data_IF_109861086095
#
_entry.id   IF_109861086095
#
_cell.length_a   1.000
_cell.length_b   1.000
_cell.length_c   1.000
_cell.angle_alpha   90.00
_cell.angle_beta   90.00
_cell.angle_gamma   90.00
#
_symmetry.space_group_name_H-M   'P 1'
#
loop_
_entity.id
_entity.type
_entity.pdbx_description
1 polymer ?
#
# COMPACT_ATOMS: atom_id res chain seq x y z
N UNK A 1 23.75 -1.93 -11.26
CA UNK A 1 23.59 -2.34 -12.49
C UNK A 1 22.00 -2.78 -12.14
N UNK A 2 21.05 -2.54 -13.24
CA UNK A 2 19.75 -2.20 -13.21
C UNK A 2 18.91 -3.66 -12.60
N UNK A 3 18.44 -4.21 -12.33
CA UNK A 3 17.64 -5.48 -11.87
C UNK A 3 16.69 -5.63 -12.63
N UNK A 4 16.73 -6.41 -13.92
CA UNK A 4 15.48 -6.19 -14.72
C UNK A 4 14.49 -7.67 -13.85
N UNK A 5 15.04 -8.01 -12.72
CA UNK A 5 14.03 -8.85 -11.92
C UNK A 5 12.80 -8.10 -11.50
N UNK A 6 13.54 -6.86 -10.58
CA UNK A 6 12.41 -5.82 -9.93
C UNK A 6 11.05 -5.41 -10.51
N UNK A 7 11.86 -4.99 -11.81
CA UNK A 7 10.39 -4.29 -13.09
C UNK A 7 9.98 -5.44 -13.13
N UNK A 8 10.37 -7.17 -13.57
CA UNK A 8 9.43 -8.46 -13.59
C UNK A 8 8.31 -8.36 -12.64
N UNK A 9 9.30 -8.31 -11.51
CA UNK A 9 8.63 -8.16 -9.91
C UNK A 9 7.11 -7.43 -9.88
N UNK A 10 7.33 -5.95 -10.09
CA UNK A 10 6.74 -5.32 -10.19
C UNK A 10 5.33 -5.64 -11.27
N UNK A 11 5.60 -5.48 -12.59
CA UNK A 11 4.84 -5.80 -13.30
C UNK A 11 3.89 -6.75 -13.09
N UNK A 12 4.78 -8.36 -12.60
CA UNK A 12 3.70 -9.27 -12.20
C UNK A 12 2.20 -8.83 -11.03
N UNK A 13 2.97 -8.06 -10.13
CA UNK A 13 2.53 -7.55 -9.02
C UNK A 13 1.14 -6.43 -9.59
N UNK A 14 1.16 -5.64 -10.42
CA UNK A 14 0.51 -4.55 -11.31
C UNK A 14 -0.46 -5.97 -12.19
N UNK A 15 -0.38 -7.12 -12.67
CA UNK A 15 -1.34 -8.05 -13.15
C UNK A 15 -1.57 -8.79 -12.12
N UNK A 16 -1.24 -9.03 -10.88
CA UNK A 16 -2.13 -9.96 -10.06
C UNK A 16 -3.23 -8.90 -9.59
N UNK A 17 -2.88 -7.46 -9.54
CA UNK A 17 -3.87 -6.61 -9.27
C UNK A 17 -5.33 -6.21 -10.57
N UNK A 18 -4.71 -6.71 -11.21
CA UNK A 18 -5.52 -6.70 -12.52
C UNK A 18 -6.55 -7.66 -12.79
N UNK A 19 -6.19 -9.26 -12.30
CA UNK A 19 -6.81 -10.23 -11.89
C UNK A 19 -7.76 -9.78 -11.30
N UNK A 20 -7.02 -9.42 -10.26
CA UNK A 20 -8.50 -9.13 -8.97
C UNK A 20 -9.34 -8.19 -9.29
N UNK A 21 -9.27 -7.39 -9.98
CA UNK A 21 -9.99 -6.09 -10.46
C UNK A 21 -11.27 -7.41 -11.44
N UNK A 22 -10.31 -7.60 -12.49
CA UNK A 22 -11.40 -8.45 -13.62
C UNK A 22 -12.49 -9.60 -12.60
N UNK A 23 -12.10 -10.10 -11.71
CA UNK A 23 -12.61 -10.88 -11.30
C UNK A 23 -13.97 -10.29 -10.16
N UNK A 24 -14.31 -9.12 -10.20
CA UNK A 24 -15.16 -8.15 -9.43
C UNK A 24 -14.78 -7.25 -8.26
N UNK A 25 -13.28 -7.44 -8.28
CA UNK A 25 -12.93 -6.78 -7.24
C UNK A 25 -13.89 -5.20 -6.38
N UNK A 26 -13.93 -4.44 -7.15
CA UNK A 26 -15.04 -3.44 -7.03
C UNK A 26 -16.14 -3.80 -5.81
N UNK A 27 -16.91 -4.67 -6.42
CA UNK A 27 -18.46 -5.32 -5.93
C UNK A 27 -17.79 -6.19 -4.51
N UNK A 28 -16.85 -7.04 -4.53
CA UNK A 28 -16.63 -7.73 -3.48
C UNK A 28 -15.78 -6.81 -2.31
N UNK A 29 -15.14 -5.72 -3.02
CA UNK A 29 -14.49 -4.84 -1.37
C UNK A 29 -16.02 -4.09 -0.87
N UNK A 30 -16.81 -3.32 -2.04
CA UNK A 30 -18.05 -2.74 -1.62
C UNK A 30 -18.53 -3.64 -0.32
N UNK A 31 -18.81 -4.83 -0.99
CA UNK A 31 -19.39 -5.95 -0.20
C UNK A 31 -18.73 -6.26 1.34
N UNK A 32 -17.87 -6.05 1.32
CA UNK A 32 -17.47 -6.10 2.52
C UNK A 32 -17.03 -4.72 3.96
N UNK A 33 -17.38 -3.77 3.16
CA UNK A 33 -17.36 -2.29 3.64
C UNK A 33 -18.73 -2.59 3.89
N UNK A 34 -19.40 -2.96 3.16
CA UNK A 34 -21.08 -2.81 3.77
C UNK A 34 -21.26 -3.76 5.13
N UNK A 35 -21.03 -5.00 4.97
CA UNK A 35 -20.66 -6.08 5.95
C UNK A 35 -20.11 -5.88 7.22
N UNK A 36 -18.92 -4.85 7.35
CA UNK A 36 -18.57 -4.28 8.55
C UNK A 36 -19.17 -2.54 8.89
N UNK A 37 -20.13 -2.23 8.05
CA UNK A 37 -20.22 -0.81 8.30
C UNK A 37 -21.89 -1.05 9.25
N UNK A 38 -22.46 -1.88 9.22
CA UNK A 38 -23.47 -2.11 10.74
C UNK A 38 -22.94 -2.47 11.61
N UNK A 39 -21.60 -3.17 11.49
CA UNK A 39 -21.33 -3.35 12.87
C UNK A 39 -20.18 -2.88 13.96
N UNK A 40 -19.54 -1.77 13.19
CA UNK A 40 -18.54 -0.60 13.19
C UNK A 40 -18.60 0.25 13.11
N UNK A 41 -19.66 0.62 12.34
CA UNK A 41 -19.73 1.90 11.51
C UNK A 41 -18.71 2.17 10.47
N UNK A 42 -19.06 3.38 9.66
CA UNK A 42 -18.25 3.16 7.97
C UNK A 42 -16.57 3.40 8.65
N UNK A 43 -16.32 4.54 9.88
CA UNK A 43 -14.97 4.47 9.76
C UNK A 43 -13.80 3.32 9.81
N UNK A 44 -14.36 2.66 11.02
CA UNK A 44 -13.97 1.27 11.12
C UNK A 44 -14.13 0.18 10.20
N UNK A 45 -15.24 0.20 9.39
CA UNK A 45 -15.09 -0.70 7.94
C UNK A 45 -14.37 -0.51 7.07
N UNK A 46 -14.34 1.30 6.72
CA UNK A 46 -12.92 1.17 5.68
C UNK A 46 -12.21 0.86 6.43
N UNK A 47 -11.30 1.42 7.40
CA UNK A 47 -10.02 0.83 8.52
C UNK A 47 -9.83 -0.56 8.04
N UNK A 48 -10.96 -2.18 8.83
CA UNK A 48 -11.09 -2.68 8.64
C UNK A 48 -10.84 -3.39 7.12
N UNK A 49 -11.30 -3.01 6.01
CA UNK A 49 -11.53 -3.71 4.65
C UNK A 49 -9.92 -3.00 4.05
N UNK A 50 -9.29 -1.73 4.54
CA UNK A 50 -8.17 -1.48 4.29
C UNK A 50 -7.13 -2.32 4.51
N UNK A 51 -7.46 -2.61 6.12
CA UNK A 51 -6.26 -3.50 6.68
C UNK A 51 -6.11 -4.50 6.32
N UNK A 52 -7.17 -5.47 6.28
CA UNK A 52 -7.65 -6.85 5.55
C UNK A 52 -6.83 -6.89 4.04
N UNK A 53 -7.42 -6.44 3.18
CA UNK A 53 -6.64 -6.51 2.04
C UNK A 53 -5.78 -5.45 1.34
N UNK A 54 -5.06 -4.48 1.94
CA UNK A 54 -3.86 -3.83 1.80
C UNK A 54 -2.64 -4.61 1.84
N UNK A 55 -2.17 -5.34 2.25
CA UNK A 55 -1.39 -6.36 2.32
C UNK A 55 -1.15 -7.43 1.19
N UNK A 56 -2.44 -8.06 0.72
CA UNK A 56 -2.75 -8.98 -0.64
C UNK A 56 -2.10 -8.26 -1.83
N UNK A 57 -3.08 -6.75 -1.82
CA UNK A 57 -3.02 -6.03 -3.17
C UNK A 57 -2.31 -4.57 -3.02
N UNK A 58 -1.76 -4.54 -3.95
CA UNK A 58 -1.39 -3.19 -3.96
C UNK A 58 -2.37 -1.92 -3.40
N UNK A 59 -1.31 -1.25 -2.75
CA UNK A 59 -2.22 -0.65 -1.96
C UNK A 59 -3.31 0.81 -3.01
N UNK A 60 -1.96 0.93 -3.95
CA UNK A 60 -2.52 1.86 -4.75
C UNK A 60 -3.97 1.82 -5.61
N UNK A 61 -4.02 0.34 -5.87
CA UNK A 61 -5.40 -0.85 -6.58
C UNK A 61 -6.43 -0.56 -5.68
N UNK A 62 -6.07 -1.00 -4.22
CA UNK A 62 -7.07 -0.95 -3.04
C UNK A 62 -7.78 0.81 -2.94
N UNK A 63 -6.96 1.97 -3.20
CA UNK A 63 -7.50 2.84 -3.56
C UNK A 63 -8.57 3.66 -4.76
N UNK A 64 -7.65 2.93 -5.76
CA UNK A 64 -8.62 3.22 -7.08
C UNK A 64 -9.82 2.69 -6.89
N UNK A 65 -9.99 1.62 -6.19
CA UNK A 65 -11.58 1.08 -5.85
C UNK A 65 -11.91 1.84 -4.96
N UNK A 66 -11.51 1.02 -3.89
CA UNK A 66 -12.39 1.88 -2.45
C UNK A 66 -12.96 3.22 -2.20
N UNK A 67 -11.51 4.20 -2.83
CA UNK A 67 -11.99 5.44 -2.60
C UNK A 67 -13.06 6.17 -3.54
N UNK A 68 -13.39 5.62 -4.27
CA UNK A 68 -15.21 5.86 -5.61
C UNK A 68 -16.26 5.33 -4.23
N UNK A 69 -15.92 4.00 -3.56
CA UNK A 69 -16.95 3.16 -3.16
C UNK A 69 -16.97 4.13 -1.58
N UNK A 70 -16.24 4.16 -1.23
CA UNK A 70 -16.31 5.84 0.44
C UNK A 70 -16.55 6.58 -0.10
N UNK A 71 -16.52 7.34 -1.16
CA UNK A 71 -17.14 8.72 -1.64
C UNK A 71 -18.47 8.41 -1.78
N UNK A 72 -19.39 7.45 -2.58
CA UNK A 72 -20.52 6.84 -2.64
C UNK A 72 -21.49 6.79 -1.21
N UNK A 73 -20.51 6.32 -0.53
CA UNK A 73 -21.00 5.17 1.30
C UNK A 73 -21.30 7.16 1.83
N UNK A 74 -20.10 8.02 2.01
CA UNK A 74 -20.63 9.09 2.14
C UNK A 74 -21.73 10.43 2.40
N UNK A 75 -21.68 9.92 0.97
CA UNK A 75 -22.90 10.84 -0.04
C UNK A 75 -24.09 10.38 0.36
N UNK A 76 -24.17 8.45 0.63
CA UNK A 76 -25.77 8.09 0.75
C UNK A 76 -25.62 8.55 2.30
N UNK A 77 -24.84 8.34 3.07
CA UNK A 77 -25.19 8.63 4.37
C UNK A 77 -24.96 9.94 4.82
N UNK A 78 -24.78 11.06 4.45
CA UNK A 78 -24.49 12.40 4.68
C UNK A 78 -23.52 12.58 5.46
N UNK A 79 -22.10 11.57 5.60
CA UNK A 79 -21.39 11.80 6.50
C UNK A 79 -20.29 12.40 5.94
N UNK A 80 -19.20 13.05 6.62
CA UNK A 80 -17.90 13.70 6.51
C UNK A 80 -17.33 12.58 5.55
N UNK A 81 -16.77 12.87 4.16
CA UNK A 81 -15.67 12.34 3.74
C UNK A 81 -14.59 12.10 4.36
N UNK A 82 -13.83 13.38 4.51
CA UNK A 82 -12.63 13.74 4.85
C UNK A 82 -11.82 12.59 6.12
N UNK A 83 -12.50 12.13 7.32
CA UNK A 83 -11.92 10.90 8.08
C UNK A 83 -12.23 9.33 7.20
N UNK A 84 -12.91 8.96 6.44
CA UNK A 84 -13.03 8.02 5.73
C UNK A 84 -12.50 8.37 4.81
N UNK A 85 -11.86 9.00 3.81
CA UNK A 85 -10.60 9.20 3.57
C UNK A 85 -9.77 9.28 4.09
N UNK A 86 -9.33 9.65 4.83
CA UNK A 86 -7.76 9.71 6.10
C UNK A 86 -7.83 8.29 6.18
N UNK A 87 -8.74 7.66 6.89
CA UNK A 87 -8.85 6.36 7.16
C UNK A 87 -8.25 5.41 6.34
N UNK A 88 -9.08 5.41 5.24
CA UNK A 88 -8.61 4.58 3.73
C UNK A 88 -7.41 4.82 3.72
N UNK A 89 -6.67 5.78 3.25
CA UNK A 89 -5.24 6.03 2.91
C UNK A 89 -4.24 5.48 4.26
N UNK A 90 -4.78 6.15 5.53
CA UNK A 90 -3.86 6.05 6.75
C UNK A 90 -3.35 4.60 6.68
N UNK A 91 -4.81 3.52 6.29
CA UNK A 91 -4.51 1.83 6.89
C UNK A 91 -4.05 1.26 5.31
N UNK A 92 -4.12 1.58 4.21
CA UNK A 92 -3.88 1.03 3.33
C UNK A 92 -1.88 1.19 3.07
N UNK A 93 -1.61 2.29 3.74
CA UNK A 93 0.15 2.38 3.52
C UNK A 93 0.46 2.04 4.99
N UNK A 94 -0.26 1.61 5.63
CA UNK A 94 0.06 1.09 7.57
C UNK A 94 -0.06 -0.54 7.08
N UNK A 95 -0.96 -0.99 6.60
CA UNK A 95 -1.17 -2.29 6.28
C UNK A 95 -0.25 -3.08 4.86
N UNK A 96 -0.14 -2.34 4.13
CA UNK A 96 0.96 -2.76 2.69
C UNK A 96 1.97 -2.89 2.69
N UNK A 97 2.66 -1.95 4.39
CA UNK A 97 4.04 -2.36 4.79
C UNK A 97 3.81 -3.44 5.43
N UNK A 98 3.69 -4.61 5.95
CA UNK A 98 3.82 -5.61 6.84
C UNK A 98 4.19 -6.66 5.98
N UNK A 99 3.71 -6.48 4.01
CA UNK A 99 3.96 -7.89 3.12
C UNK A 99 4.45 -6.77 2.20
N UNK A 100 5.88 -8.14 2.11
CA UNK A 100 6.66 -7.86 0.86
C UNK A 100 5.75 -7.45 -0.41
N UNK A 101 4.75 -7.74 -0.74
CA UNK A 101 3.81 -7.59 -1.79
C UNK A 101 2.59 -6.59 -1.70
N UNK A 102 2.72 -5.99 -0.58
CA UNK A 102 1.50 -5.06 -0.99
C UNK A 102 1.74 -3.63 -1.23
N UNK A 103 3.07 -3.46 -1.42
CA UNK A 103 3.82 -1.92 -2.20
C UNK A 103 4.64 -2.17 -2.85
N UNK A 104 5.02 -0.97 -3.81
CA UNK A 104 6.23 -1.55 -4.81
C UNK A 104 7.49 -1.53 -4.10
N UNK A 105 7.81 -0.17 -3.18
CA UNK A 105 8.81 -0.17 -2.38
C UNK A 105 9.19 -1.41 -1.74
N UNK A 106 8.46 -2.09 -1.02
CA UNK A 106 8.44 -3.58 -0.55
C UNK A 106 9.04 -4.51 -1.40
N UNK A 107 8.39 -4.54 -2.48
CA UNK A 107 8.97 -5.44 -3.51
C UNK A 107 10.68 -5.05 -3.51
N UNK A 108 11.06 -4.03 -3.71
CA UNK A 108 12.31 -3.61 -4.14
C UNK A 108 13.36 -4.16 -2.39
N UNK A 109 12.78 -3.67 -1.68
CA UNK A 109 13.70 -4.05 -0.23
C UNK A 109 13.19 -5.71 0.10
N UNK A 110 12.81 -6.38 -0.05
CA UNK A 110 12.54 -8.06 0.29
C UNK A 110 13.31 -8.45 -1.35
N UNK A 111 13.16 -8.30 -2.62
CA UNK A 111 14.51 -8.11 -3.53
C UNK A 111 15.69 -8.37 -3.32
N UNK A 112 16.35 -6.75 -2.64
CA UNK A 112 17.31 -6.75 -1.80
C UNK A 112 18.16 -7.03 -1.06
N UNK A 113 17.17 -7.57 0.08
CA UNK A 113 17.44 -8.05 1.15
C UNK A 113 17.64 -9.74 1.45
N UNK A 114 17.22 -10.63 0.71
CA UNK A 114 17.03 -11.98 0.83
C UNK A 114 16.41 -12.63 1.77
N UNK A 115 15.91 -11.80 2.25
CA UNK A 115 14.76 -12.10 3.41
C UNK A 115 13.46 -12.94 2.83
N UNK A 116 13.40 -14.04 3.36
CA UNK A 116 12.07 -15.37 3.00
C UNK A 116 10.55 -13.99 3.71
N UNK A 117 9.49 -14.21 3.06
CA UNK A 117 8.66 -13.43 3.25
C UNK A 117 8.33 -13.85 5.13
N UNK A 118 8.52 -15.01 5.36
CA UNK A 118 8.26 -14.38 6.90
C UNK A 118 8.93 -13.78 7.94
N UNK A 119 10.26 -13.74 7.37
CA UNK A 119 11.07 -12.89 8.14
C UNK A 119 10.82 -11.65 8.14
N UNK A 120 10.34 -11.35 6.69
CA UNK A 120 9.89 -9.50 6.09
C UNK A 120 8.88 -9.13 7.05
N UNK A 121 7.61 -10.21 7.30
CA UNK A 121 6.67 -9.50 8.16
C UNK A 121 7.04 -9.64 9.48
N UNK A 122 7.83 -10.65 9.91
CA UNK A 122 7.93 -10.60 11.30
C UNK A 122 9.29 -9.47 11.94
N UNK A 123 10.27 -8.84 10.93
CA UNK A 123 10.58 -7.54 10.94
C UNK A 123 9.93 -6.00 11.18
N UNK A 124 8.41 -6.48 10.72
CA UNK A 124 7.47 -5.55 9.86
C UNK A 124 6.30 -4.98 11.03
N UNK A 125 5.74 -6.33 11.34
CA UNK A 125 4.27 -6.10 11.70
C UNK A 125 4.39 -5.32 13.64
N UNK A 126 5.20 -5.21 14.37
CA UNK A 126 5.05 -4.80 15.39
C UNK A 126 5.17 -2.83 15.60
N UNK A 127 5.87 -2.43 15.10
CA UNK A 127 5.69 -1.11 14.68
C UNK A 127 4.53 -0.52 14.11
N UNK A 128 3.61 -1.17 13.17
CA UNK A 128 2.77 -1.42 12.53
C UNK A 128 0.84 -1.27 13.17
N UNK A 129 1.50 -2.09 14.10
CA UNK A 129 0.20 -1.87 15.46
C UNK A 129 0.09 -1.21 16.17
N UNK A 130 1.51 -0.65 16.56
CA UNK A 130 1.55 0.52 17.66
C UNK A 130 0.78 1.86 16.34
N UNK A 131 1.12 2.35 15.20
CA UNK A 131 0.37 2.80 14.39
C UNK A 131 -0.94 3.08 14.31
N UNK A 132 -0.79 1.86 13.71
CA UNK A 132 -2.64 1.41 13.91
C UNK A 132 -3.46 1.81 14.98
N UNK A 133 -2.95 1.52 15.97
CA UNK A 133 -3.98 1.76 17.10
C UNK A 133 -3.90 3.87 17.55
N UNK A 134 -2.63 3.98 17.14
CA UNK A 134 -2.54 5.63 17.18
C UNK A 134 -3.44 6.19 16.35
N UNK A 135 -3.51 5.69 14.88
CA UNK A 135 -4.59 6.21 13.78
C UNK A 135 -5.77 6.24 14.54
N UNK A 136 -6.32 5.02 14.52
CA UNK A 136 -7.83 4.43 15.19
C UNK A 136 -8.04 5.24 16.42
N UNK A 137 -7.05 5.55 17.49
CA UNK A 137 -7.43 6.77 18.30
C UNK A 137 -7.50 8.34 17.59
N UNK A 138 -7.00 8.60 17.00
CA UNK A 138 -7.17 10.26 15.84
C UNK A 138 -8.47 9.86 15.83
N UNK A 139 -8.85 8.74 15.01
CA UNK A 139 -10.49 8.43 14.02
C UNK A 139 -11.42 8.31 14.89
N UNK A 140 -11.02 7.62 16.50
CA UNK A 140 -12.38 7.47 17.30
C UNK A 140 -13.41 8.39 17.37
N UNK A 141 -13.44 10.06 17.12
CA UNK A 141 -13.99 10.87 17.32
C UNK A 141 -15.12 10.52 16.18
N UNK A 142 -14.52 10.46 15.15
CA UNK A 142 -15.59 10.21 13.79
C UNK A 142 -16.23 9.16 13.36
N UNK A 143 -16.16 8.28 14.36
CA UNK A 143 -16.73 6.63 14.24
C UNK A 143 -18.05 7.14 14.85
N UNK A 144 -18.66 7.76 14.20
CA UNK A 144 -20.36 7.84 14.47
C UNK A 144 -20.89 6.84 13.31
N UNK A 145 -22.02 5.60 14.49
CA UNK A 145 -22.70 4.83 13.66
C UNK A 145 -23.56 5.87 12.67
N UNK A 146 -24.10 5.57 11.54
CA UNK A 146 -25.25 5.99 10.65
C UNK A 146 -26.01 5.20 11.17
N UNK A 147 -27.41 6.39 11.51
CA UNK A 147 -28.76 5.52 12.18
C UNK A 147 -29.10 4.25 11.58
N UNK A 148 -29.92 3.38 12.07
CA UNK A 148 -30.48 2.18 11.80
C UNK A 148 -31.24 2.18 10.47
N UNK A 149 -31.39 3.18 9.63
CA UNK A 149 -32.49 3.13 8.78
C UNK A 149 -32.34 3.27 8.01
N UNK A 150 -30.85 3.41 7.02
CA UNK A 150 -30.44 2.82 5.79
C UNK A 150 -29.34 2.32 5.31
N UNK A 151 -29.89 1.12 4.65
CA UNK A 151 -28.76 -0.18 4.23
C UNK A 151 -27.91 0.14 3.12
N UNK A 152 -26.60 0.50 3.21
CA UNK A 152 -25.95 0.60 2.02
C UNK A 152 -26.29 -0.74 1.24
N UNK A 153 -26.70 -0.53 -0.26
CA UNK A 153 -27.17 -1.39 -1.01
C UNK A 153 -25.92 -3.08 -0.96
N UNK A 154 -26.42 -3.91 -0.69
CA UNK A 154 -25.28 -5.24 -0.47
C UNK A 154 -25.32 -5.35 -2.16
N UNK A 155 -23.57 -5.35 -2.40
CA UNK A 155 -23.22 -5.65 -3.82
C UNK A 155 -22.79 -7.79 -3.69
N UNK A 156 -24.22 -7.87 -4.87
CA UNK A 156 -24.15 -9.31 -5.00
C UNK A 156 -22.89 -9.76 -5.69
N UNK A 157 -21.78 -9.69 -5.40
CA UNK A 157 -20.19 -9.96 -5.25
C UNK A 157 -19.94 -11.69 -5.53
N UNK A 158 -18.94 -11.77 -6.72
CA UNK A 158 -18.48 -12.84 -6.11
C UNK A 158 -17.52 -13.40 -5.22
N UNK A 159 -17.55 -13.98 -4.79
CA UNK A 159 -16.42 -14.27 -3.63
C UNK A 159 -14.99 -15.25 -4.00
N UNK A 160 -14.61 -14.88 -5.71
CA UNK A 160 -13.66 -15.26 -6.89
C UNK A 160 -12.35 -14.61 -6.22
N UNK A 161 -12.72 -13.11 -5.95
CA UNK A 161 -11.32 -12.22 -5.62
C UNK A 161 -10.92 -12.79 -4.44
N UNK A 162 -11.47 -13.15 -3.17
CA UNK A 162 -11.03 -13.44 -1.97
C UNK A 162 -10.23 -15.05 -2.19
N UNK A 163 -10.39 -15.76 -3.22
CA UNK A 163 -9.84 -16.83 -3.10
C UNK A 163 -8.63 -16.83 -4.09
N UNK A 164 -8.52 -15.65 -5.38
CA UNK A 164 -7.23 -15.96 -5.86
C UNK A 164 -6.74 -15.08 -4.94
N UNK A 165 -6.65 -14.08 -3.89
CA UNK A 165 -5.89 -13.54 -2.74
C UNK A 165 -5.06 -14.28 -2.12
N UNK A 166 -6.20 -15.46 -1.83
CA UNK A 166 -5.16 -16.74 -0.73
C UNK A 166 -4.71 -17.24 -1.76
N UNK A 167 -4.73 -17.77 -2.77
CA UNK A 167 -3.87 -18.26 -3.67
C UNK A 167 -2.84 -17.46 -3.98
N UNK A 168 -2.84 -16.07 -4.62
CA UNK A 168 -1.71 -15.06 -4.62
C UNK A 168 -0.71 -15.57 -3.38
N UNK A 169 -1.02 -14.95 -2.08
CA UNK A 169 -0.53 -15.47 -0.88
C UNK A 169 0.04 -16.62 -1.02
N UNK A 170 -0.48 -17.89 -1.07
CA UNK A 170 -0.51 -19.64 -1.03
C UNK A 170 1.08 -19.69 -1.93
N UNK A 171 0.68 -18.93 -3.40
CA UNK A 171 2.18 -19.41 -4.18
C UNK A 171 2.95 -18.68 -4.19
N UNK A 172 3.34 -17.14 -3.47
CA UNK A 172 4.23 -16.18 -2.99
C UNK A 172 5.00 -17.16 -1.96
N UNK A 173 4.19 -17.28 -0.77
CA UNK A 173 4.86 -18.08 0.31
C UNK A 173 5.39 -19.77 0.12
N UNK A 174 4.80 -20.27 -1.18
CA UNK A 174 5.25 -21.79 -1.65
C UNK A 174 6.48 -21.30 -2.50
N UNK A 175 6.46 -20.13 -3.30
CA UNK A 175 7.56 -19.84 -4.25
C UNK A 175 8.95 -19.36 -3.00
N UNK A 176 8.78 -18.67 -2.24
CA UNK A 176 9.56 -18.51 -1.38
C UNK A 176 10.44 -19.60 -0.69
N UNK A 177 9.43 -20.86 -0.50
CA UNK A 177 10.36 -21.64 -0.04
C UNK A 177 10.43 -22.98 -0.43
N UNK A 178 10.08 -22.30 -1.53
CA UNK A 178 11.36 -23.30 -2.62
C UNK A 178 12.34 -22.60 -3.09
N UNK A 179 12.89 -21.41 -3.05
CA UNK A 179 14.15 -20.56 -2.77
C UNK A 179 13.60 -19.90 -4.55
N UNK A 180 12.40 -19.95 -5.42
CA UNK A 180 12.05 -18.94 -6.02
C UNK A 180 12.17 -17.28 -5.60
N UNK A 181 12.97 -16.72 -6.56
CA UNK A 181 13.36 -15.40 -6.32
C UNK A 181 11.42 -14.48 -6.52
N UNK A 182 11.64 -13.07 -6.19
CA UNK A 182 10.43 -12.87 -5.84
C UNK A 182 9.95 -12.79 -7.43
N UNK A 183 10.82 -12.34 -8.54
CA UNK A 183 9.83 -12.27 -9.83
C UNK A 183 9.20 -13.17 -10.46
N UNK A 184 9.71 -14.87 -10.22
CA UNK A 184 9.24 -15.72 -10.29
C UNK A 184 7.79 -16.09 -9.80
N UNK A 185 7.34 -15.85 -8.01
CA UNK A 185 7.52 -16.16 -7.58
C UNK A 185 5.44 -15.24 -7.68
N UNK A 186 5.90 -14.07 -7.70
CA UNK A 186 4.92 -13.12 -8.51
C UNK A 186 4.23 -13.40 -9.95
N UNK A 187 5.32 -13.63 -10.20
CA UNK A 187 5.13 -14.23 -11.94
C UNK A 187 3.98 -15.28 -12.16
N UNK A 188 4.31 -16.46 -10.95
CA UNK A 188 3.41 -17.59 -11.18
C UNK A 188 1.85 -16.77 -10.18
N UNK A 189 1.59 -16.12 -9.48
CA UNK A 189 0.84 -16.17 -8.57
C UNK A 189 -0.07 -15.26 -9.92
N UNK A 190 0.73 -13.92 -10.36
CA UNK A 190 -0.09 -13.39 -11.41
C UNK A 190 -0.78 -14.71 -12.66
N UNK A 191 -0.54 -15.68 -12.95
CA UNK A 191 -0.18 -16.69 -14.13
C UNK A 191 -1.72 -17.48 -13.37
N UNK A 192 -1.69 -17.43 -11.91
CA UNK A 192 -2.35 -18.49 -11.64
C UNK A 192 -4.01 -18.04 -11.25
N UNK A 193 -4.15 -16.50 -11.82
CA UNK A 193 -5.54 -15.75 -12.33
C UNK A 193 -6.29 -16.34 -13.29
N UNK A 194 -5.63 -16.34 -14.43
CA UNK A 194 -5.65 -17.11 -15.39
C UNK A 194 -6.82 -18.39 -15.28
N UNK A 195 -6.52 -19.30 -14.22
CA UNK A 195 -7.49 -20.60 -14.47
C UNK A 195 -8.46 -20.36 -13.73
N UNK A 196 -8.88 -19.59 -13.49
CA UNK A 196 -10.24 -18.69 -12.69
C UNK A 196 -11.48 -18.71 -13.93
N UNK A 197 -10.84 -17.65 -15.21
CA UNK A 197 -11.77 -17.47 -16.04
C UNK A 197 -11.43 -17.49 -17.67
N UNK A 198 -11.65 -17.66 -18.82
CA UNK A 198 -11.88 -18.05 -19.70
C UNK A 198 -11.40 -17.05 -20.46
N UNK A 199 -12.10 -15.75 -19.94
CA UNK A 199 -12.14 -14.23 -20.40
C UNK A 199 -11.28 -13.49 -19.80
N UNK A 200 -10.37 -14.12 -18.83
CA UNK A 200 -9.23 -13.33 -18.28
C UNK A 200 -8.45 -12.32 -18.98
N UNK A 201 -8.03 -12.48 -19.57
CA UNK A 201 -7.08 -12.36 -20.71
C UNK A 201 -7.61 -10.32 -21.43
N UNK A 202 -8.88 -10.81 -21.47
CA UNK A 202 -9.54 -9.53 -22.21
C UNK A 202 -9.81 -8.55 -20.58
N UNK A 203 -10.23 -9.05 -19.52
CA UNK A 203 -10.51 -8.49 -18.46
C UNK A 203 -8.95 -7.73 -17.80
N UNK A 204 -8.01 -8.55 -17.48
CA UNK A 204 -6.88 -8.32 -17.27
C UNK A 204 -6.40 -6.88 -18.47
N UNK A 205 -6.42 -7.18 -19.57
CA UNK A 205 -5.99 -5.96 -20.51
C UNK A 205 -6.71 -4.54 -20.34
N UNK A 206 -8.08 -4.86 -19.81
CA UNK A 206 -8.74 -3.87 -19.85
C UNK A 206 -8.11 -2.89 -17.93
N UNK A 207 -8.21 -3.61 -17.03
CA UNK A 207 -7.52 -3.58 -15.55
C UNK A 207 -6.11 -3.13 -15.93
N UNK A 208 -5.54 -3.48 -16.38
CA UNK A 208 -3.95 -3.16 -16.39
C UNK A 208 -3.18 -2.16 -16.20
N UNK A 209 -3.16 -1.82 -15.34
CA UNK A 209 -2.57 0.11 -15.13
C UNK A 209 -1.44 0.04 -15.71
N UNK A 210 -1.13 0.37 -17.21
CA UNK A 210 0.27 0.15 -17.27
C UNK A 210 1.03 1.77 -17.69
N UNK A 211 0.03 2.54 -17.24
CA UNK A 211 0.54 4.17 -16.92
C UNK A 211 1.20 3.99 -15.43
N UNK A 212 1.10 3.79 -14.69
CA UNK A 212 1.47 3.76 -13.11
C UNK A 212 2.61 3.09 -13.23
N UNK A 213 2.55 1.94 -14.02
CA UNK A 213 3.38 0.77 -14.33
C UNK A 213 4.59 1.57 -14.47
N UNK A 214 4.65 2.04 -15.97
CA UNK A 214 5.36 2.87 -16.24
C UNK A 214 6.12 4.40 -15.36
N UNK A 215 5.39 4.45 -15.08
CA UNK A 215 5.74 5.99 -14.37
C UNK A 215 6.74 5.41 -12.76
N UNK A 216 5.87 3.71 -12.04
CA UNK A 216 6.71 3.66 -11.21
C UNK A 216 8.44 3.41 -11.73
N UNK A 217 8.20 2.27 -12.94
CA UNK A 217 9.78 2.27 -13.62
C UNK A 217 10.71 3.39 -13.71
N UNK A 218 9.89 4.56 -14.01
CA UNK A 218 10.73 5.54 -14.59
C UNK A 218 11.12 6.23 -13.10
N UNK A 219 10.53 6.15 -12.03
CA UNK A 219 10.89 6.53 -10.64
C UNK A 219 12.08 5.71 -10.19
N UNK A 220 12.09 3.98 -10.41
CA UNK A 220 12.79 3.42 -10.23
C UNK A 220 14.69 3.55 -10.82
N UNK A 221 14.14 3.69 -12.18
CA UNK A 221 15.77 3.86 -12.90
C UNK A 221 16.28 4.96 -12.94
N UNK A 222 15.34 6.17 -12.85
CA UNK A 222 15.61 7.78 -12.39
C UNK A 222 16.25 7.75 -11.43
N UNK A 223 15.72 7.23 -10.06
CA UNK A 223 16.27 7.19 -8.72
C UNK A 223 17.78 6.58 -8.61
N UNK A 224 17.54 5.31 -9.66
CA UNK A 224 19.15 4.52 -9.55
C UNK A 224 19.90 5.29 -10.30
N UNK A 225 19.70 5.68 -11.55
CA UNK A 225 20.74 6.10 -12.33
C UNK A 225 20.86 7.82 -11.21
N UNK A 226 20.75 8.54 -11.16
CA UNK A 226 20.74 9.99 -9.90
C UNK A 226 21.42 9.00 -8.86
N UNK A 227 20.99 7.91 -8.10
CA UNK A 227 21.73 7.73 -6.72
C UNK A 227 23.61 7.06 -7.72
N UNK A 228 23.68 7.06 -8.46
CA UNK A 228 24.82 6.55 -9.04
C UNK A 228 26.15 7.88 -9.25
N UNK A 229 25.63 8.36 -9.70
CA UNK A 229 26.16 10.09 -9.94
C UNK A 229 26.17 10.63 -8.82
N UNK A 230 25.28 10.98 -7.75
CA UNK A 230 25.17 11.34 -6.92
C UNK A 230 26.13 10.48 -5.32
N UNK A 231 26.22 9.11 -5.44
CA UNK A 231 26.65 8.47 -4.36
C UNK A 231 27.67 9.09 -3.53
N UNK A 232 28.58 9.67 -4.06
CA UNK A 232 29.76 10.01 -2.73
C UNK A 232 28.89 11.09 -2.20
N UNK A 233 27.98 11.78 -2.38
CA UNK A 233 27.32 12.88 -1.45
C UNK A 233 26.44 12.47 -1.15
N UNK A 234 25.37 11.28 -1.37
CA UNK A 234 24.20 10.80 -0.50
C UNK A 234 24.56 9.72 0.35
N UNK A 235 25.56 8.99 -0.22
CA UNK A 235 25.96 7.75 1.18
C UNK A 235 25.84 8.17 2.44
N UNK A 236 26.70 9.02 3.02
CA UNK A 236 27.19 9.96 4.39
C UNK A 236 25.72 10.29 5.06
N UNK A 237 24.65 10.28 4.06
CA UNK A 237 23.50 11.05 4.85
C UNK A 237 22.26 9.21 4.48
N UNK A 238 22.67 8.38 3.74
CA UNK A 238 21.64 7.62 3.51
C UNK A 238 22.30 6.27 4.32
N UNK A 239 23.51 6.12 4.83
CA UNK A 239 24.41 4.64 5.59
C UNK A 239 23.89 4.54 6.47
N UNK A 240 23.64 5.31 7.59
CA UNK A 240 23.25 5.59 8.56
C UNK A 240 21.69 5.05 9.02
N UNK A 241 20.70 5.60 7.84
CA UNK A 241 19.76 5.13 7.96
C UNK A 241 19.96 3.18 7.19
N UNK A 242 20.31 3.22 6.03
CA UNK A 242 20.18 1.49 5.86
C UNK A 242 21.08 0.98 7.03
N UNK A 243 22.03 1.11 7.90
CA UNK A 243 22.40 0.60 9.07
C UNK A 243 21.21 0.33 10.14
N UNK A 244 20.43 1.31 10.07
CA UNK A 244 19.23 1.35 11.37
C UNK A 244 19.34 1.93 12.44
N UNK A 245 20.50 3.03 12.48
CA UNK A 245 20.76 4.19 13.23
C UNK A 245 19.40 4.79 13.49
N UNK A 246 18.44 4.61 14.85
CA UNK A 246 17.57 5.39 15.25
C UNK A 246 17.76 6.71 16.21
N UNK A 247 17.18 7.47 15.48
CA UNK A 247 15.97 8.05 15.37
C UNK A 247 16.38 8.24 13.87
N UNK A 248 17.63 8.03 13.68
CA UNK A 248 17.59 8.91 11.94
C UNK A 248 17.14 8.26 10.85
N UNK A 249 16.72 7.05 11.12
CA UNK A 249 16.28 6.35 9.99
C UNK A 249 14.84 6.41 9.60
N UNK A 250 14.51 6.67 10.86
CA UNK A 250 13.06 7.03 10.52
C UNK A 250 13.09 8.35 10.29
N UNK A 251 13.67 9.36 10.83
CA UNK A 251 13.33 11.04 10.61
C UNK A 251 14.26 11.44 9.34
N UNK A 252 15.13 10.20 8.45
CA UNK A 252 15.34 10.54 6.91
C UNK A 252 14.75 9.84 6.12
N UNK A 253 13.89 8.92 6.35
CA UNK A 253 12.72 8.00 5.35
C UNK A 253 11.31 9.05 5.31
N UNK A 254 10.98 9.58 6.82
CA UNK A 254 10.08 10.50 7.13
C UNK A 254 10.10 11.53 5.98
N UNK A 255 11.25 12.38 5.79
CA UNK A 255 11.65 13.80 4.96
C UNK A 255 11.84 13.22 3.73
N UNK A 256 12.64 11.99 2.87
CA UNK A 256 13.06 12.26 1.85
C UNK A 256 11.08 11.20 1.43
N UNK A 257 10.90 10.42 1.62
CA UNK A 257 9.24 9.87 1.45
C UNK A 257 8.55 11.08 1.05
N UNK A 258 8.37 11.89 1.89
CA UNK A 258 7.43 13.40 1.72
C UNK A 258 8.20 14.07 0.91
N UNK A 259 9.55 13.89 0.48
CA UNK A 259 10.09 15.09 -0.58
C UNK A 259 9.73 14.31 -2.02
N UNK A 260 9.85 12.93 -2.17
CA UNK A 260 10.16 12.03 -3.73
C UNK A 260 9.07 11.42 -3.98
N UNK A 261 8.39 10.57 -2.27
CA UNK A 261 7.36 9.99 -2.81
C UNK A 261 8.60 8.31 -1.99
N UNK A 262 8.05 7.22 -1.95
CA UNK A 262 7.91 6.07 -0.61
C UNK A 262 8.84 5.44 -1.56
N UNK A 263 8.57 5.14 -2.97
CA UNK A 263 9.18 4.01 -3.81
C UNK A 263 10.47 4.56 -4.51
N UNK A 264 10.94 5.83 -4.93
CA UNK A 264 12.01 6.74 -4.97
C UNK A 264 13.08 6.73 -3.90
N UNK A 265 12.32 7.03 -2.41
CA UNK A 265 12.67 7.46 -1.45
C UNK A 265 13.98 6.01 -0.62
N UNK A 266 12.85 4.81 -1.23
CA UNK A 266 13.22 3.38 -0.87
C UNK A 266 14.48 2.72 -2.05
N UNK A 267 14.71 3.40 -3.36
CA UNK A 267 15.15 3.06 -4.10
C UNK A 267 16.44 3.97 -3.87
N UNK A 268 16.29 5.23 -3.46
CA UNK A 268 17.71 6.14 -3.46
C UNK A 268 18.21 5.25 -1.97
N UNK A 269 17.81 4.85 -1.31
CA UNK A 269 18.69 3.75 -0.21
C UNK A 269 19.56 2.76 -0.58
N UNK A 270 18.70 2.29 -1.15
CA UNK A 270 19.37 0.84 -2.33
C UNK A 270 20.29 1.02 -3.65
N UNK A 271 20.33 2.25 -3.71
CA UNK A 271 20.99 2.71 -5.10
C UNK A 271 22.43 3.54 -4.53
N UNK A 272 22.46 3.92 -2.83
CA UNK A 272 23.65 4.94 -2.91
C UNK A 272 24.28 3.73 -1.21
N UNK A 273 23.50 2.88 -0.73
CA UNK A 273 23.73 2.75 0.50
C UNK A 273 23.91 1.35 0.45
N UNK A 274 24.68 0.28 1.30
CA UNK A 274 24.77 -1.25 1.60
C UNK A 274 23.46 -1.39 2.59
N UNK A 275 22.01 -1.64 1.90
CA UNK A 275 20.97 -2.46 3.04
C UNK A 275 21.61 -3.59 4.20
N UNK A 276 21.21 -3.08 4.90
CA UNK A 276 21.74 -4.80 6.42
C UNK A 276 20.03 -5.27 5.95
N UNK A 277 20.14 -6.62 5.79
CA UNK A 277 19.00 -7.60 5.31
C UNK A 277 17.64 -7.07 6.22
N UNK A 278 18.09 -7.05 8.01
CA UNK A 278 16.92 -6.94 8.37
C UNK A 278 16.23 -5.47 8.64
N UNK A 279 17.16 -4.57 8.23
CA UNK A 279 16.41 -3.21 7.87
C UNK A 279 15.27 -3.11 6.58
N UNK A 280 15.38 -4.45 5.92
CA UNK A 280 14.55 -4.14 4.96
C UNK A 280 13.15 -3.84 5.17
N UNK A 281 12.51 -4.96 6.40
CA UNK A 281 11.31 -4.78 6.55
C UNK A 281 11.08 -3.52 7.82
N UNK A 282 11.93 -2.90 8.47
CA UNK A 282 11.87 -1.42 8.40
C UNK A 282 12.33 -0.81 7.93
N UNK A 283 12.42 -0.36 6.73
CA UNK A 283 12.61 0.43 6.09
C UNK A 283 11.46 1.26 5.54
N UNK A 284 10.65 -0.66 5.24
CA UNK A 284 9.61 -0.41 4.82
C UNK A 284 8.32 -0.10 5.24
N UNK A 285 8.35 -0.23 6.68
CA UNK A 285 7.46 0.31 8.01
C UNK A 285 7.60 2.22 7.45
N UNK A 286 9.01 1.96 7.48
CA UNK A 286 9.23 3.76 7.79
C UNK A 286 9.16 4.89 6.44
N UNK A 287 9.23 3.93 5.61
CA UNK A 287 8.37 4.67 3.87
C UNK A 287 6.89 4.51 3.94
N UNK A 288 6.26 3.34 4.18
CA UNK A 288 4.94 3.17 4.28
C UNK A 288 3.96 4.73 5.15
N UNK A 289 5.26 4.59 6.69
CA UNK A 289 4.36 5.21 7.63
C UNK A 289 4.35 6.83 7.23
N UNK A 290 5.64 6.88 6.54
CA UNK A 290 6.38 8.95 6.22
C UNK A 290 5.08 8.79 5.02
N UNK A 291 4.85 7.50 4.30
CA UNK A 291 3.91 7.94 3.45
C UNK A 291 2.00 8.68 3.86
N UNK A 292 2.06 8.41 5.49
CA UNK A 292 0.33 9.57 5.63
C UNK A 292 0.72 10.68 6.20
N UNK A 293 2.15 11.32 6.25
CA UNK A 293 2.09 12.34 6.76
C UNK A 293 1.62 13.37 5.70
N UNK A 294 2.34 13.44 4.26
CA UNK A 294 1.71 14.35 3.23
C UNK A 294 1.59 13.94 2.20
N UNK A 295 0.46 15.03 0.95
CA UNK A 295 -0.11 14.47 0.08
C UNK A 295 1.16 13.40 -0.94
N UNK A 296 2.05 14.11 -1.09
CA UNK A 296 3.72 13.08 -2.26
C UNK A 296 3.82 12.04 -0.99
N UNK A 297 3.73 11.91 -0.06
CA UNK A 297 4.70 10.59 0.59
C UNK A 297 4.19 9.54 -0.15
N UNK A 298 3.15 9.12 -0.63
CA UNK A 298 2.58 8.01 -1.49
C UNK A 298 1.98 8.26 -2.34
N UNK A 299 2.42 7.35 -3.92
CA UNK A 299 1.21 7.44 -4.85
C UNK A 299 -0.31 7.46 -4.49
N UNK A 300 -0.31 6.33 -3.96
CA UNK A 300 -1.52 6.32 -3.28
C UNK A 300 -2.58 7.38 -2.46
N UNK A 301 -1.98 8.54 -1.67
CA UNK A 301 -2.69 9.52 -1.55
C UNK A 301 -2.76 10.72 -2.40
N UNK A 302 -2.20 10.91 -3.45
CA UNK A 302 -2.17 11.39 -4.45
C UNK A 302 -3.33 10.96 -5.54
N UNK A 303 -4.06 9.61 -5.94
CA UNK A 303 -4.54 9.10 -6.33
C UNK A 303 -6.51 9.54 -5.69
N UNK A 304 -5.90 8.65 -4.15
CA UNK A 304 -7.31 9.10 -3.12
C UNK A 304 -7.51 10.79 -3.24
N UNK A 305 -7.12 11.12 -3.15
CA UNK A 305 -7.33 13.08 -3.25
C UNK A 305 -7.96 13.22 -4.73
N UNK A 306 -7.22 12.79 -6.12
CA UNK A 306 -7.80 13.02 -6.97
C UNK A 306 -9.01 12.36 -6.96
N UNK A 307 -9.50 11.42 -6.52
CA UNK A 307 -10.71 10.79 -6.81
C UNK A 307 -11.76 11.84 -5.69
N UNK A 308 -11.23 12.12 -4.68
CA UNK A 308 -12.07 13.05 -3.44
C UNK A 308 -12.39 14.26 -4.10
N UNK A 309 -11.03 15.10 -5.06
CA UNK A 309 -11.49 15.97 -5.63
C UNK A 309 -12.63 16.16 -6.83
N UNK A 310 -12.03 15.10 -7.37
CA UNK A 310 -13.64 15.22 -8.54
C UNK A 310 -15.02 14.59 -8.16
N UNK A 311 -14.98 14.27 -7.03
CA UNK A 311 -16.05 14.02 -5.86
C UNK A 311 -17.07 14.92 -5.17
N UNK A 312 -16.12 16.33 -5.13
CA UNK A 312 -16.36 17.33 -4.36
C UNK A 312 -16.22 17.37 -2.63
N UNK A 313 -15.10 16.73 -2.84
CA UNK A 313 -14.53 16.55 -1.32
C UNK A 313 -14.29 17.66 -0.79
N UNK A 314 -13.85 18.31 0.87
CA UNK A 314 -13.08 19.50 1.18
C UNK A 314 -12.03 19.07 1.12
N UNK A 315 -10.69 19.06 0.25
CA UNK A 315 -9.48 19.01 0.13
C UNK A 315 -8.77 19.14 2.05
N UNK A 316 -9.09 20.67 1.79
CA UNK A 316 -8.02 21.29 3.01
C UNK A 316 -8.25 20.54 4.53
N UNK A 317 -9.68 20.34 4.98
CA UNK A 317 -9.72 19.35 6.00
C UNK A 317 -8.74 18.23 5.97
N UNK A 318 -9.53 17.24 4.62
CA UNK A 318 -8.69 15.90 4.61
C UNK A 318 -6.82 15.86 4.96
N UNK A 319 -6.48 17.11 4.16
CA UNK A 319 -4.86 17.42 4.66
C UNK A 319 -4.40 16.91 5.57
N UNK A 320 -5.34 18.58 6.78
CA UNK A 320 -4.60 18.44 8.19
C UNK A 320 -5.49 17.69 8.98
N UNK A 321 -6.50 16.48 8.77
CA UNK A 321 -6.76 15.56 9.33
C UNK A 321 -6.13 14.45 8.91
N UNK A 322 -5.06 14.03 7.84
CA UNK A 322 -3.99 13.15 7.20
C UNK A 322 -3.05 13.96 7.90
N UNK A 323 -2.47 15.11 7.56
CA UNK A 323 -1.52 15.27 8.58
C UNK A 323 -1.24 14.91 10.01
N UNK A 324 -2.54 14.89 10.99
CA UNK A 324 -2.43 15.09 12.12
C UNK A 324 -2.05 12.80 12.45
N UNK A 325 -3.12 12.50 11.64
CA UNK A 325 -3.01 11.26 11.70
C UNK A 325 -1.74 10.72 11.32
N UNK A 326 -0.84 11.17 10.11
CA UNK A 326 0.49 10.83 9.96
C UNK A 326 1.50 11.22 10.72
N UNK A 327 1.54 12.56 11.28
CA UNK A 327 2.41 12.50 12.31
C UNK A 327 2.47 11.48 13.37
N UNK A 328 1.17 11.87 14.31
CA UNK A 328 1.09 10.49 15.27
C UNK A 328 1.00 9.18 14.66
N UNK A 329 0.72 8.69 13.75
CA UNK A 329 1.07 7.32 13.14
C UNK A 329 2.35 7.03 13.08
N UNK A 330 3.33 7.87 12.51
CA UNK A 330 4.44 8.36 12.58
C UNK A 330 5.62 8.04 13.28
N UNK A 331 5.20 7.92 14.76
CA UNK A 331 6.25 8.11 15.60
C UNK A 331 6.69 6.52 16.50
N UNK A 332 6.29 5.62 16.09
CA UNK A 332 6.57 3.81 16.10
C UNK A 332 7.57 3.80 15.25
N UNK A 333 7.89 4.43 13.84
CA UNK A 333 9.06 4.42 12.97
C UNK A 333 10.36 5.15 13.42
N UNK A 334 10.42 5.86 14.46
CA UNK A 334 11.22 6.27 15.06
C UNK A 334 11.94 5.88 15.97
N UNK A 335 11.68 4.35 16.82
CA UNK A 335 11.93 3.29 17.14
C UNK A 335 12.56 2.11 16.99
#
# INVERSE_FOLDING_TARGET
>A
MIDFSIYASLAALFGVAAQFQAMGGEEFLRRFVASFEGRVGIVFAVVAVSSLFSPFILNDVVIVILTPVVVKFAKHFAVDVAPLLVAEIAFTNIASSVSPFGNPQNILLWSASGLSVSQFVEGAWLPLVASGGLACVVLLPFAKRVGTGKEFPTAVGSSLPAVYLVLVAAVVLAGDSLGLGPSVALGLAFLSGFLFNRNAARGVAAEFDLRSLITLWAFVGLTTVAGYFLSGSLRPLAQPAAEGVQPYSGLFMGLVSNLIGNVPATQLILGVSTLQPWMAPKIAVEAGLAGNIGPIGSFANILALQIARRSGAPIKRTLALQFLVGILGFVPALF
#
